data_IF_581515449795
#
_entry.id   IF_581515449795
#
_cell.length_a   1.000
_cell.length_b   1.000
_cell.length_c   1.000
_cell.angle_alpha   90.00
_cell.angle_beta   90.00
_cell.angle_gamma   90.00
#
_symmetry.space_group_name_H-M   'P 1'
#
loop_
_entity.id
_entity.type
_entity.pdbx_description
1 polymer ?
#
# COMPACT_ATOMS: atom_id res chain seq x y z
N UNK A 1 16.39 -23.50 -11.29
CA UNK A 1 15.02 -22.12 -11.44
C UNK A 1 14.54 -21.70 -9.64
N UNK A 2 13.73 -22.58 -9.84
CA UNK A 2 12.84 -22.50 -8.59
C UNK A 2 13.68 -22.05 -6.85
N UNK A 3 14.64 -23.07 -7.48
CA UNK A 3 15.06 -22.68 -5.65
C UNK A 3 16.19 -21.91 -5.50
N UNK A 4 17.30 -21.34 -6.98
CA UNK A 4 17.97 -20.33 -6.63
C UNK A 4 16.68 -19.05 -6.95
N UNK A 5 15.79 -19.05 -6.92
CA UNK A 5 14.79 -17.51 -6.76
C UNK A 5 14.64 -17.65 -5.42
N UNK A 6 14.47 -18.78 -4.95
CA UNK A 6 14.01 -19.14 -3.14
C UNK A 6 15.52 -18.71 -2.35
N UNK A 7 15.98 -19.08 -3.17
CA UNK A 7 17.79 -18.53 -2.55
C UNK A 7 18.25 -17.29 -2.41
N UNK A 8 17.75 -16.54 -3.09
CA UNK A 8 17.86 -15.23 -3.43
C UNK A 8 16.84 -14.26 -2.79
N UNK A 9 15.50 -14.28 -2.78
CA UNK A 9 14.51 -14.13 -1.53
C UNK A 9 15.57 -14.16 -0.36
N UNK A 10 15.36 -15.68 0.25
CA UNK A 10 16.10 -15.43 1.36
C UNK A 10 17.17 -14.71 2.00
N UNK A 11 17.99 -14.18 0.84
CA UNK A 11 19.42 -13.42 0.84
C UNK A 11 18.37 -11.80 0.55
N UNK A 12 17.38 -11.71 0.85
CA UNK A 12 16.87 -9.81 -0.10
C UNK A 12 17.55 -9.30 1.51
N UNK A 13 17.87 -8.07 1.29
CA UNK A 13 17.83 -6.99 2.00
C UNK A 13 16.43 -5.86 2.17
N UNK A 14 16.37 -5.97 1.18
CA UNK A 14 14.89 -5.32 0.96
C UNK A 14 13.94 -5.82 0.13
N UNK A 15 12.85 -5.90 0.63
CA UNK A 15 11.65 -6.82 0.31
C UNK A 15 10.51 -6.14 -0.11
N UNK A 16 10.22 -5.73 -0.85
CA UNK A 16 9.02 -5.02 -1.77
C UNK A 16 7.65 -5.89 -1.49
N UNK A 17 6.63 -6.12 -1.11
CA UNK A 17 5.39 -6.87 -1.20
C UNK A 17 4.21 -5.68 -1.49
N UNK A 18 3.48 -6.40 -2.41
CA UNK A 18 2.44 -6.20 -2.97
C UNK A 18 0.90 -6.85 -2.65
N UNK A 19 0.29 -6.16 -2.33
CA UNK A 19 -1.00 -6.26 -1.77
C UNK A 19 -2.55 -6.12 -2.72
N UNK A 20 -3.05 -7.03 -3.07
CA UNK A 20 -4.26 -5.95 -4.17
C UNK A 20 -5.15 -6.17 -3.45
N UNK A 21 -6.47 -5.94 -3.96
CA UNK A 21 -8.01 -5.16 -3.00
C UNK A 21 -8.32 -6.53 -2.51
N UNK A 22 -8.29 -7.41 -3.15
CA UNK A 22 -9.23 -8.60 -3.12
C UNK A 22 -8.29 -9.49 -1.75
N UNK A 23 -7.05 -9.20 -1.55
CA UNK A 23 -6.46 -9.56 -0.20
C UNK A 23 -6.79 -9.08 0.93
N UNK A 24 -7.03 -7.58 0.46
CA UNK A 24 -7.36 -6.73 1.80
C UNK A 24 -8.69 -6.44 1.92
N UNK A 25 -9.73 -6.49 1.20
CA UNK A 25 -11.15 -6.19 1.35
C UNK A 25 -11.64 -8.08 1.88
N UNK A 26 -12.93 -7.40 2.42
CA UNK A 26 -14.31 -8.65 2.07
C UNK A 26 -15.11 -8.09 0.85
N UNK A 27 -15.98 -8.74 -0.06
CA UNK A 27 -17.22 -8.29 -0.90
C UNK A 27 -17.79 -7.37 -0.52
N UNK A 28 -17.88 -7.39 0.93
CA UNK A 28 -18.64 -6.29 1.34
C UNK A 28 -17.97 -4.81 1.06
N UNK A 29 -16.52 -4.85 0.96
CA UNK A 29 -15.76 -3.38 0.76
C UNK A 29 -14.98 -3.34 2.06
N UNK A 30 -15.56 -4.14 2.88
CA UNK A 30 -14.75 -3.28 4.26
C UNK A 30 -13.68 -4.35 4.51
N UNK A 31 -13.04 -3.66 4.73
CA UNK A 31 -10.84 -4.36 5.64
C UNK A 31 -11.24 -5.72 6.03
N UNK A 32 -10.95 -6.49 5.47
CA UNK A 32 -10.26 -8.13 5.99
C UNK A 32 -9.80 -7.41 6.92
N UNK A 33 -9.57 -7.31 8.22
CA UNK A 33 -9.00 -7.30 9.49
C UNK A 33 -7.90 -8.61 10.19
N UNK A 34 -8.06 -9.73 9.53
CA UNK A 34 -7.29 -10.97 9.94
C UNK A 34 -6.14 -10.78 8.93
N UNK A 35 -6.60 -10.97 7.42
CA UNK A 35 -5.70 -10.85 6.47
C UNK A 35 -4.37 -9.54 6.71
N UNK A 36 -5.04 -8.63 6.97
CA UNK A 36 -4.27 -7.39 7.28
C UNK A 36 -3.19 -7.34 8.72
N UNK A 37 -3.90 -7.79 9.60
CA UNK A 37 -2.95 -8.42 10.90
C UNK A 37 -1.51 -9.31 10.37
N UNK A 38 -2.35 -10.78 9.65
CA UNK A 38 -1.43 -11.65 9.04
C UNK A 38 -0.40 -11.24 8.45
N UNK A 39 -0.64 -10.30 7.70
CA UNK A 39 0.57 -9.72 6.54
C UNK A 39 1.45 -8.99 7.37
N UNK A 40 0.94 -7.65 8.13
CA UNK A 40 1.50 -6.46 8.88
C UNK A 40 2.40 -7.77 9.42
N UNK A 41 2.26 -8.14 10.78
CA UNK A 41 2.87 -9.59 11.52
C UNK A 41 4.20 -9.80 10.61
N UNK A 42 3.76 -10.40 9.56
CA UNK A 42 4.91 -11.32 8.87
C UNK A 42 5.79 -10.27 8.41
N UNK A 43 5.57 -9.14 7.88
CA UNK A 43 6.78 -7.85 7.53
C UNK A 43 7.43 -7.31 8.49
N UNK A 44 6.56 -7.63 9.52
CA UNK A 44 7.65 -6.70 10.71
C UNK A 44 8.14 -7.60 11.72
N UNK A 45 8.27 -8.64 11.52
CA UNK A 45 9.03 -10.03 12.10
C UNK A 45 10.36 -10.25 10.88
N UNK A 46 9.79 -9.47 9.34
CA UNK A 46 10.83 -9.45 8.38
C UNK A 46 12.15 -8.57 8.70
N UNK A 47 11.36 -7.45 8.98
CA UNK A 47 12.08 -6.09 9.80
C UNK A 47 12.67 -5.98 10.95
N UNK A 48 12.39 -6.64 11.68
CA UNK A 48 12.93 -7.38 12.78
C UNK A 48 13.84 -8.17 12.70
N UNK A 49 14.55 -9.03 12.23
CA UNK A 49 15.15 -9.65 11.30
C UNK A 49 16.73 -8.67 10.08
N UNK A 50 16.03 -7.34 10.49
CA UNK A 50 17.10 -6.50 9.82
C UNK A 50 16.83 -6.33 8.90
N UNK A 51 15.55 -6.42 7.77
CA UNK A 51 15.40 -6.01 6.58
C UNK A 51 14.65 -5.58 6.19
N UNK A 52 14.76 -4.63 5.21
CA UNK A 52 14.10 -3.15 4.39
C UNK A 52 12.71 -3.98 4.02
N UNK A 53 11.38 -3.37 4.68
CA UNK A 53 10.11 -3.42 3.84
C UNK A 53 9.49 -2.56 3.20
N UNK A 54 8.78 -2.49 2.13
CA UNK A 54 7.94 -1.54 1.41
C UNK A 54 7.11 -2.38 1.43
N UNK A 55 5.99 -2.12 1.36
CA UNK A 55 4.58 -2.70 1.55
C UNK A 55 3.77 -1.78 -0.29
N UNK A 56 3.52 -1.91 -0.77
CA UNK A 56 2.89 -1.46 -2.08
C UNK A 56 1.21 -2.41 -2.06
N UNK A 57 0.17 -1.47 -1.37
CA UNK A 57 -0.97 -1.33 -0.93
C UNK A 57 -2.17 -1.30 -2.37
N UNK A 58 -3.59 -1.40 -2.16
CA UNK A 58 -4.79 -1.34 -2.47
C UNK A 58 -5.65 -1.01 -1.82
N UNK A 59 -7.11 -1.30 -2.25
CA UNK A 59 -8.31 -1.32 -2.31
C UNK A 59 -8.88 0.19 -1.21
N UNK A 60 -8.31 1.13 -1.67
CA UNK A 60 -8.63 2.73 -0.55
C UNK A 60 -9.90 2.92 -1.51
N UNK A 61 -10.76 2.28 -2.89
CA UNK A 61 -11.92 2.77 -2.93
C UNK A 61 -12.83 1.77 -2.45
N UNK A 62 -12.65 0.52 -2.57
CA UNK A 62 -13.16 -0.34 -1.48
C UNK A 62 -13.06 -0.29 0.00
N UNK A 63 -12.30 0.14 0.19
CA UNK A 63 -12.53 1.04 2.12
C UNK A 63 -13.48 1.94 2.19
N UNK A 64 -13.57 3.17 1.38
CA UNK A 64 -14.44 3.98 1.16
C UNK A 64 -15.90 3.54 0.88
N UNK A 65 -15.81 2.68 -0.03
CA UNK A 65 -16.88 1.78 -0.31
C UNK A 65 -17.95 1.40 1.09
N UNK A 66 -17.14 0.61 1.58
CA UNK A 66 -17.64 -0.14 3.17
C UNK A 66 -18.13 0.73 4.04
N UNK A 67 -17.08 2.01 4.37
CA UNK A 67 -17.19 2.71 5.39
C UNK A 67 -18.44 3.57 4.92
N UNK A 68 -18.65 3.92 3.64
CA UNK A 68 -20.49 4.46 3.63
C UNK A 68 -21.59 3.64 2.78
N UNK A 69 -21.38 2.54 2.90
CA UNK A 69 -21.97 1.40 3.10
C UNK A 69 -22.65 1.80 1.37
N UNK A 70 -21.81 1.99 0.40
CA UNK A 70 -22.22 1.89 -1.43
C UNK A 70 -22.01 0.43 -1.45
N UNK A 71 -22.95 -0.45 -2.21
CA UNK A 71 -23.10 -1.68 -2.26
C UNK A 71 -22.57 -1.46 -4.18
N UNK A 72 -22.74 -0.67 -4.93
CA UNK A 72 -21.88 -0.82 -6.29
C UNK A 72 -21.16 0.22 -6.43
N UNK A 73 -20.17 -0.32 -6.96
CA UNK A 73 -18.85 0.62 -7.36
C UNK A 73 -18.99 1.92 -8.57
N UNK A 74 -19.09 2.84 -8.27
CA UNK A 74 -19.42 4.04 -9.14
C UNK A 74 -18.54 3.96 -10.30
N UNK A 75 -19.31 4.51 -11.48
CA UNK A 75 -18.65 4.31 -12.91
C UNK A 75 -17.86 5.74 -12.77
N UNK A 76 -18.45 6.59 -12.60
CA UNK A 76 -17.97 8.63 -12.46
C UNK A 76 -16.69 8.17 -11.73
N UNK A 77 -15.64 9.03 -12.61
CA UNK A 77 -14.43 9.71 -12.24
C UNK A 77 -13.89 10.38 -10.93
N UNK A 78 -14.92 11.27 -10.58
CA UNK A 78 -14.98 12.09 -9.56
C UNK A 78 -15.77 10.79 -8.20
N UNK A 79 -16.58 10.37 -8.56
CA UNK A 79 -17.35 9.80 -7.48
C UNK A 79 -15.83 8.52 -7.08
N UNK A 80 -15.02 7.87 -7.91
CA UNK A 80 -14.09 6.65 -7.47
C UNK A 80 -12.77 7.60 -6.44
N UNK A 81 -12.52 8.70 -7.02
CA UNK A 81 -11.77 9.88 -6.63
C UNK A 81 -11.89 9.77 -5.08
N UNK A 82 -13.56 10.65 -4.83
CA UNK A 82 -13.82 10.72 -3.10
C UNK A 82 -13.86 9.44 -2.66
N UNK A 83 -14.14 8.44 -3.07
CA UNK A 83 -14.14 7.05 -2.52
C UNK A 83 -13.01 6.67 -2.00
N UNK A 84 -11.60 6.95 -2.96
CA UNK A 84 -10.58 6.63 -2.42
C UNK A 84 -9.82 7.41 -1.48
N UNK A 85 -9.98 8.39 -1.58
CA UNK A 85 -9.93 10.00 -0.43
C UNK A 85 -10.18 9.40 0.90
N UNK A 86 -11.76 8.79 1.17
CA UNK A 86 -12.01 8.39 2.28
C UNK A 86 -11.17 7.32 2.66
N UNK A 87 -11.30 5.90 1.91
CA UNK A 87 -10.70 4.77 1.87
C UNK A 87 -9.16 4.67 2.48
N UNK A 88 -8.65 5.67 1.73
CA UNK A 88 -7.36 5.96 1.75
C UNK A 88 -6.73 5.98 3.16
N UNK A 89 -7.26 7.00 4.04
CA UNK A 89 -7.29 7.42 5.46
C UNK A 89 -7.60 6.34 6.17
N UNK A 90 -8.44 5.69 5.86
CA UNK A 90 -9.22 4.17 6.71
C UNK A 90 -7.98 3.29 6.34
N UNK A 91 -7.26 2.97 4.97
CA UNK A 91 -6.34 1.94 4.87
C UNK A 91 -5.02 2.83 5.97
N UNK A 92 -4.85 3.76 6.04
CA UNK A 92 -3.14 4.46 6.56
C UNK A 92 -3.58 4.15 7.67
N UNK A 93 -5.22 4.78 8.69
CA UNK A 93 -5.06 4.52 10.13
C UNK A 93 -5.00 3.15 10.81
N UNK A 94 -5.32 1.53 9.95
CA UNK A 94 -5.18 0.35 10.17
C UNK A 94 -4.09 0.07 10.06
N UNK A 95 -3.40 -0.20 8.93
CA UNK A 95 -1.95 -0.14 9.06
C UNK A 95 -0.77 0.76 10.27
N UNK A 96 -0.68 1.90 10.52
CA UNK A 96 -0.56 2.82 11.03
C UNK A 96 -0.77 2.03 12.72
N UNK A 97 -2.17 1.76 12.99
CA UNK A 97 -2.25 0.67 14.25
C UNK A 97 -1.75 -0.65 13.94
N UNK A 98 -1.67 -1.41 13.24
CA UNK A 98 -1.67 -2.63 12.81
C UNK A 98 0.31 -2.69 13.45
N UNK A 99 0.90 -1.84 12.58
CA UNK A 99 2.54 -1.59 12.82
C UNK A 99 2.82 -0.93 13.94
N UNK A 100 1.96 -0.17 14.48
CA UNK A 100 2.03 -0.18 15.82
C UNK A 100 2.01 -0.37 17.07
N UNK A 101 1.49 -1.69 16.79
CA UNK A 101 1.78 -3.15 17.44
C UNK A 101 3.21 -3.36 18.10
N UNK A 102 4.22 -3.66 17.00
CA UNK A 102 5.16 -4.38 17.07
C UNK A 102 6.09 -2.69 17.06
N UNK A 103 6.07 -1.82 17.27
CA UNK A 103 6.59 -0.43 17.45
C UNK A 103 7.17 0.02 16.00
N UNK A 104 6.68 -0.25 15.25
CA UNK A 104 7.21 0.21 13.72
C UNK A 104 6.42 1.17 13.20
N UNK A 105 7.28 2.43 13.07
CA UNK A 105 6.79 3.57 12.20
C UNK A 105 6.03 3.13 10.85
N UNK A 106 4.81 3.69 10.06
CA UNK A 106 4.72 4.03 9.01
C UNK A 106 4.49 5.40 8.24
N UNK A 107 5.09 5.38 6.99
CA UNK A 107 5.02 6.30 5.99
C UNK A 107 4.51 6.21 4.77
N UNK A 108 3.09 7.07 4.53
CA UNK A 108 1.96 6.92 3.49
C UNK A 108 3.09 7.82 2.50
N UNK A 109 3.11 7.07 1.16
CA UNK A 109 3.29 7.90 -0.28
C UNK A 109 2.78 7.16 -1.41
N UNK A 110 2.29 8.32 -1.88
CA UNK A 110 0.95 8.55 -2.81
C UNK A 110 2.06 9.02 -3.77
N UNK A 111 2.04 7.64 -5.02
CA UNK A 111 2.61 7.88 -6.21
C UNK A 111 1.39 7.96 -7.81
N UNK A 112 1.73 8.60 -8.71
CA UNK A 112 1.16 8.33 -10.01
C UNK A 112 1.79 7.76 -10.74
N UNK A 113 1.49 7.44 -12.03
CA UNK A 113 2.28 7.02 -13.11
C UNK A 113 3.01 8.26 -13.89
N UNK A 114 2.54 8.99 -13.23
CA UNK A 114 3.48 10.49 -13.98
C UNK A 114 4.69 10.86 -12.90
N UNK A 115 4.72 10.76 -11.56
CA UNK A 115 5.92 10.52 -11.04
C UNK A 115 7.05 9.50 -10.77
N UNK A 116 6.30 8.47 -11.31
CA UNK A 116 7.51 7.21 -12.23
C UNK A 116 7.91 7.28 -13.60
N UNK A 117 7.44 7.93 -14.72
CA UNK A 117 7.51 8.14 -16.10
C UNK A 117 8.75 9.64 -15.75
N UNK A 118 8.19 11.00 -14.83
CA UNK A 118 9.22 11.80 -15.30
C UNK A 118 10.73 11.62 -14.36
N UNK A 119 11.10 11.69 -14.93
CA UNK A 119 13.09 11.68 -14.08
C UNK A 119 13.38 12.47 -12.91
N UNK A 120 12.74 13.41 -12.37
CA UNK A 120 12.90 14.19 -11.72
C UNK A 120 11.89 14.12 -10.41
N UNK A 121 11.04 13.65 -10.75
CA UNK A 121 9.74 13.36 -9.52
C UNK A 121 10.33 11.44 -9.44
N UNK A 122 10.62 10.98 -10.21
CA UNK A 122 11.37 9.71 -9.94
C UNK A 122 12.17 9.75 -8.90
N UNK A 123 13.00 10.49 -9.17
CA UNK A 123 14.39 10.79 -8.42
C UNK A 123 14.30 11.12 -7.09
N UNK A 124 13.16 12.31 -6.29
CA UNK A 124 12.25 12.88 -5.60
C UNK A 124 12.21 12.05 -4.72
N UNK A 125 10.89 10.77 -5.44
CA UNK A 125 10.41 9.87 -4.90
C UNK A 125 10.93 8.51 -4.68
N UNK A 126 12.20 8.22 -5.07
CA UNK A 126 13.21 7.36 -4.56
C UNK A 126 13.59 7.81 -3.40
N UNK A 127 14.36 8.83 -3.45
CA UNK A 127 15.01 9.53 -2.54
C UNK A 127 14.41 9.94 -1.15
N UNK A 128 12.56 10.40 -1.23
CA UNK A 128 12.13 9.50 -0.21
C UNK A 128 12.17 8.59 0.57
N UNK A 129 11.60 7.70 -0.33
CA UNK A 129 11.35 6.33 0.03
C UNK A 129 12.76 5.52 0.38
N UNK A 130 13.92 5.54 0.39
CA UNK A 130 15.30 5.61 1.20
C UNK A 130 15.91 6.57 2.49
N UNK A 131 15.18 7.52 2.44
CA UNK A 131 15.17 8.26 4.03
C UNK A 131 14.14 7.38 4.83
N UNK A 132 12.81 7.42 4.18
CA UNK A 132 12.13 6.68 4.69
C UNK A 132 12.64 4.82 5.93
N UNK A 133 13.44 4.57 4.63
CA UNK A 133 13.68 3.10 4.98
C UNK A 133 15.05 3.57 6.04
N UNK A 134 15.81 4.38 6.11
CA UNK A 134 16.87 5.13 6.68
C UNK A 134 16.55 5.09 8.52
N UNK A 135 15.50 5.81 8.85
CA UNK A 135 14.77 6.42 10.10
C UNK A 135 13.90 5.02 10.01
N UNK A 136 14.26 3.74 9.61
CA UNK A 136 13.61 2.25 10.19
C UNK A 136 12.10 2.48 9.89
N UNK A 137 11.39 3.15 9.66
CA UNK A 137 10.38 3.63 9.31
C UNK A 137 9.54 2.57 7.62
N UNK A 138 8.31 2.10 7.78
CA UNK A 138 7.54 1.09 6.57
C UNK A 138 6.82 2.10 5.29
N UNK A 139 7.40 2.40 4.62
CA UNK A 139 7.05 2.96 3.48
C UNK A 139 5.72 2.36 3.07
N UNK A 140 4.48 2.54 2.90
CA UNK A 140 2.97 2.08 2.16
C UNK A 140 2.93 2.92 0.90
N UNK A 141 3.25 2.23 0.45
CA UNK A 141 2.92 3.20 -1.05
C UNK A 141 1.71 2.50 -2.22
N UNK A 142 0.90 3.46 -2.25
CA UNK A 142 -0.66 3.40 -2.91
C UNK A 142 -0.37 4.24 -4.27
N UNK A 143 -1.51 4.31 -4.98
CA UNK A 143 -1.93 5.36 -5.94
C UNK A 143 -2.37 6.41 -5.45
N UNK A 144 -1.90 7.87 -6.09
CA UNK A 144 -2.75 8.90 -5.94
C UNK A 144 -4.10 8.95 -6.45
N UNK A 145 -5.17 7.89 -6.19
CA UNK A 145 -6.24 8.16 -6.86
C UNK A 145 -7.41 9.39 -7.01
N UNK A 146 -7.02 10.40 -6.11
CA UNK A 146 -7.33 11.75 -6.02
C UNK A 146 -7.11 12.43 -7.46
N UNK A 147 -5.83 12.48 -7.95
CA UNK A 147 -5.38 13.30 -9.18
C UNK A 147 -4.97 12.27 -10.30
N UNK A 148 -5.53 10.83 -10.09
CA UNK A 148 -4.82 9.89 -11.46
C UNK A 148 -5.94 10.44 -12.09
N UNK A 149 -5.71 10.31 -13.41
CA UNK A 149 -6.65 10.41 -15.03
C UNK A 149 -6.01 8.78 -15.52
N UNK A 150 -6.45 7.80 -15.02
CA UNK A 150 -6.47 6.81 -15.99
C UNK A 150 -8.05 6.61 -16.46
N UNK A 151 -7.99 7.38 -17.64
CA UNK A 151 -9.29 6.90 -18.78
C UNK A 151 -9.18 5.49 -18.71
N UNK A 152 -9.73 4.42 -18.30
CA UNK A 152 -10.12 3.43 -19.02
C UNK A 152 -10.23 3.53 -20.53
N UNK A 153 -8.87 3.27 -21.35
CA UNK A 153 -8.88 3.43 -22.73
C UNK A 153 -9.04 1.35 -22.85
N UNK A 154 -10.24 1.57 -23.45
CA UNK A 154 -11.30 0.16 -24.03
C UNK A 154 -10.29 -0.63 -24.48
#
# INVERSE_FOLDING_TARGET
>A
MIEEAWLQLQKAQCVVVKVGTSTLTHATGNLNLIQMDRLVRQLADLKNQGRRIILVTSGAIGAGMGRLGIEQRPKEIPAKQALAAIGQGILMQTYEKLFGEYGTAVAQVLLTKDDVANRNRYLNARNTLNMILQYGAVPIINENDTVTFDEIKV
#
